data_IF_850890357990
#
_entry.id   IF_850890357990
#
_cell.length_a   1.000
_cell.length_b   1.000
_cell.length_c   1.000
_cell.angle_alpha   90.00
_cell.angle_beta   90.00
_cell.angle_gamma   90.00
#
_symmetry.space_group_name_H-M   'P 1'
#
loop_
_entity.id
_entity.type
_entity.pdbx_description
1 polymer ?
#
# COMPACT_ATOMS: atom_id res chain seq x y z
N UNK A 1 40.38 -40.80 47.41
CA UNK A 1 40.36 -40.41 45.91
C UNK A 1 39.36 -39.19 45.61
N UNK A 2 40.35 -38.00 45.10
CA UNK A 2 39.77 -36.96 44.48
C UNK A 2 39.78 -36.69 43.47
N UNK A 3 39.37 -36.04 42.70
CA UNK A 3 39.02 -35.83 40.87
C UNK A 3 40.32 -34.24 41.06
N UNK A 4 41.16 -34.57 39.93
CA UNK A 4 41.70 -33.33 39.97
C UNK A 4 41.22 -32.34 39.10
N UNK A 5 41.37 -30.73 39.80
CA UNK A 5 41.14 -29.76 38.77
C UNK A 5 41.24 -29.61 37.48
N UNK A 6 40.77 -29.04 36.86
CA UNK A 6 40.53 -29.00 35.14
C UNK A 6 41.72 -27.92 34.78
N UNK A 7 42.79 -27.83 34.09
CA UNK A 7 44.00 -26.89 33.48
C UNK A 7 43.17 -25.47 32.63
N UNK A 8 43.74 -24.49 33.25
CA UNK A 8 43.44 -23.77 32.04
C UNK A 8 43.64 -23.28 30.82
N UNK A 9 44.36 -24.45 29.78
CA UNK A 9 44.19 -24.81 28.57
C UNK A 9 42.66 -25.04 27.94
N UNK A 10 42.22 -25.80 28.12
CA UNK A 10 40.66 -26.28 28.16
C UNK A 10 39.64 -25.25 28.53
N UNK A 11 39.94 -23.98 29.00
CA UNK A 11 38.86 -23.00 28.71
C UNK A 11 38.76 -22.29 27.49
N UNK A 12 39.79 -21.97 26.97
CA UNK A 12 39.54 -21.23 25.56
C UNK A 12 39.60 -22.44 24.40
N UNK A 13 39.36 -23.47 24.23
CA UNK A 13 38.96 -24.26 23.16
C UNK A 13 37.61 -24.26 23.24
N UNK A 14 36.95 -24.28 24.71
CA UNK A 14 35.72 -24.67 24.57
C UNK A 14 34.47 -23.17 24.21
N UNK A 15 35.73 -21.98 24.18
CA UNK A 15 35.01 -20.73 23.53
C UNK A 15 35.18 -20.47 21.98
N UNK A 16 35.96 -21.94 21.19
CA UNK A 16 36.05 -21.93 20.29
C UNK A 16 34.82 -22.50 19.40
N UNK A 17 34.53 -23.49 20.07
CA UNK A 17 33.50 -24.49 19.53
C UNK A 17 32.16 -24.24 19.92
N UNK A 18 31.46 -23.29 20.55
CA UNK A 18 30.25 -22.70 20.95
C UNK A 18 30.42 -22.49 19.69
N UNK A 19 29.29 -22.65 18.57
CA UNK A 19 28.48 -21.59 17.86
C UNK A 19 27.72 -20.95 18.71
N UNK A 20 28.25 -19.61 18.97
CA UNK A 20 27.75 -18.35 18.96
C UNK A 20 26.26 -18.58 18.62
N UNK A 21 25.01 -19.18 19.33
CA UNK A 21 23.92 -19.03 19.25
C UNK A 21 23.44 -17.77 18.11
N UNK A 22 23.69 -17.98 16.75
CA UNK A 22 22.85 -16.72 16.43
C UNK A 22 21.44 -17.00 16.12
N UNK A 23 21.43 -17.69 16.98
CA UNK A 23 19.61 -17.58 16.95
C UNK A 23 19.37 -16.45 17.42
N UNK A 24 19.52 -15.35 17.01
CA UNK A 24 19.69 -13.93 17.01
C UNK A 24 19.39 -12.87 16.34
N UNK A 25 19.38 -13.04 14.97
CA UNK A 25 19.05 -12.45 13.72
C UNK A 25 17.50 -12.65 13.21
N UNK A 26 17.09 -13.31 13.02
CA UNK A 26 16.08 -14.27 12.37
C UNK A 26 14.74 -13.21 12.71
N UNK A 27 14.49 -12.11 13.75
CA UNK A 27 13.11 -11.76 13.16
C UNK A 27 13.63 -9.79 13.01
N UNK A 28 14.64 -9.37 12.05
CA UNK A 28 15.03 -8.66 11.63
C UNK A 28 14.68 -8.39 10.28
N UNK A 29 14.60 -9.07 9.51
CA UNK A 29 14.25 -9.43 8.39
C UNK A 29 12.84 -10.10 7.76
N UNK A 30 11.69 -8.74 7.19
CA UNK A 30 10.55 -9.57 7.18
C UNK A 30 9.57 -9.42 7.52
N UNK A 31 9.32 -7.94 8.62
CA UNK A 31 8.02 -7.33 8.37
C UNK A 31 8.09 -6.12 7.77
N UNK A 32 7.07 -6.17 6.07
CA UNK A 32 6.83 -5.31 5.30
C UNK A 32 6.58 -3.96 5.56
N UNK A 33 7.13 -3.36 6.53
CA UNK A 33 6.40 -1.92 6.96
C UNK A 33 7.54 -1.74 7.54
N UNK A 34 8.51 -1.95 8.50
CA UNK A 34 9.93 -1.03 8.82
C UNK A 34 10.57 -0.98 7.77
N UNK A 35 10.25 0.24 6.81
CA UNK A 35 10.86 0.21 5.34
C UNK A 35 11.51 1.90 5.67
N UNK A 36 12.63 1.45 6.98
CA UNK A 36 13.99 2.56 6.48
C UNK A 36 15.11 2.03 5.30
N UNK A 37 14.71 3.09 4.42
CA UNK A 37 15.93 2.74 3.27
C UNK A 37 17.15 2.04 3.67
N UNK A 38 18.06 3.01 4.80
CA UNK A 38 19.14 2.53 4.95
C UNK A 38 19.29 1.35 6.34
N UNK A 39 18.49 1.00 6.85
CA UNK A 39 18.82 -0.12 7.50
C UNK A 39 18.28 -1.26 6.52
N UNK A 40 17.66 -0.84 5.73
CA UNK A 40 17.52 -2.34 4.38
C UNK A 40 18.30 -2.37 3.32
N UNK A 41 18.78 -1.28 3.20
CA UNK A 41 19.95 -1.78 1.91
C UNK A 41 21.29 -1.55 2.92
N UNK A 42 21.37 -1.24 3.83
CA UNK A 42 22.81 -1.94 5.28
C UNK A 42 22.57 -3.47 5.16
N UNK A 43 21.65 -3.89 5.67
CA UNK A 43 21.44 -5.53 5.91
C UNK A 43 21.20 -5.94 4.55
N UNK A 44 20.74 -5.52 3.61
CA UNK A 44 20.53 -6.35 2.37
C UNK A 44 21.74 -6.42 1.48
N UNK A 45 22.70 -5.57 1.86
CA UNK A 45 24.25 -5.81 2.20
C UNK A 45 25.24 -6.78 2.26
N UNK A 46 24.33 -7.42 3.33
CA UNK A 46 24.74 -8.48 4.03
C UNK A 46 23.99 -9.95 3.20
N UNK A 47 23.22 -9.76 2.51
CA UNK A 47 22.30 -10.82 2.25
C UNK A 47 22.36 -11.28 0.26
N UNK A 48 22.40 -11.94 0.36
CA UNK A 48 22.58 -12.02 -1.77
C UNK A 48 20.67 -12.38 -1.71
N UNK A 49 20.68 -11.86 -2.86
CA UNK A 49 19.42 -12.19 -3.18
C UNK A 49 18.63 -10.17 -4.62
N UNK A 50 17.41 -10.56 -4.91
CA UNK A 50 16.75 -9.26 -5.77
C UNK A 50 17.19 -8.39 -5.24
N UNK A 51 16.66 -8.08 -3.50
CA UNK A 51 16.59 -6.75 -3.04
C UNK A 51 17.60 -6.05 -2.43
N UNK A 52 18.86 -7.28 -2.44
CA UNK A 52 20.49 -6.63 -2.62
C UNK A 52 21.11 -5.84 -3.74
N UNK A 53 20.53 -6.60 -4.58
CA UNK A 53 21.08 -6.09 -6.35
C UNK A 53 19.85 -4.59 -6.25
N UNK A 54 19.02 -4.67 -6.63
CA UNK A 54 18.33 -3.31 -6.28
C UNK A 54 18.79 -2.12 -5.24
N UNK A 55 19.25 -3.01 -4.35
CA UNK A 55 19.79 -1.54 -3.10
C UNK A 55 21.22 -1.02 -3.49
N UNK A 56 22.42 -2.25 -4.15
CA UNK A 56 23.60 -1.65 -4.67
C UNK A 56 23.44 -0.51 -5.96
N UNK A 57 22.30 -1.50 -7.11
CA UNK A 57 22.29 -0.85 -8.31
C UNK A 57 21.43 0.49 -8.35
N UNK A 58 20.36 0.87 -7.60
CA UNK A 58 19.65 1.96 -7.41
C UNK A 58 18.90 2.63 -6.32
N UNK A 59 19.88 2.48 -5.69
CA UNK A 59 19.37 3.19 -3.79
C UNK A 59 18.45 4.04 -3.49
N UNK A 60 18.26 5.22 -5.01
CA UNK A 60 17.38 6.24 -4.35
C UNK A 60 16.09 5.70 -5.15
N UNK A 61 15.79 4.27 -5.88
CA UNK A 61 14.35 4.01 -6.24
C UNK A 61 13.94 3.44 -4.95
N UNK A 62 14.86 2.45 -4.16
CA UNK A 62 14.35 2.18 -3.16
C UNK A 62 13.52 2.85 -2.05
N UNK A 63 14.39 4.30 -1.78
CA UNK A 63 13.94 5.47 -1.01
C UNK A 63 12.37 5.52 -1.43
N UNK A 64 12.66 6.09 -2.47
CA UNK A 64 10.79 6.18 -2.99
C UNK A 64 10.20 4.85 -2.83
N UNK A 65 10.13 3.43 -2.89
CA UNK A 65 9.68 2.67 -2.67
C UNK A 65 9.28 2.26 -0.79
N UNK A 66 10.74 2.78 -0.15
CA UNK A 66 10.31 3.00 1.14
C UNK A 66 9.54 3.84 1.20
N UNK A 67 8.97 5.40 0.64
CA UNK A 67 8.15 6.33 0.97
C UNK A 67 6.68 5.91 0.30
N UNK A 68 6.97 5.28 -0.23
CA UNK A 68 5.40 4.36 -1.08
C UNK A 68 4.76 3.46 -0.23
N UNK A 69 5.60 2.88 0.02
CA UNK A 69 5.06 1.47 1.57
C UNK A 69 4.38 2.10 2.51
N UNK A 70 5.08 3.74 3.18
CA UNK A 70 4.76 4.02 4.02
C UNK A 70 3.18 5.16 3.80
N UNK A 71 3.58 5.22 2.50
CA UNK A 71 2.54 6.29 1.88
C UNK A 71 1.01 5.10 1.86
N UNK A 72 0.70 4.00 2.17
CA UNK A 72 0.32 2.65 1.86
C UNK A 72 -0.45 2.60 3.12
N UNK A 73 0.62 2.24 4.32
CA UNK A 73 0.61 2.41 5.66
C UNK A 73 -0.29 3.57 6.22
N UNK A 74 -0.07 4.67 5.95
CA UNK A 74 -1.04 5.97 6.20
C UNK A 74 -2.52 5.84 5.76
N UNK A 75 -2.34 5.67 4.19
CA UNK A 75 -3.77 5.10 3.61
C UNK A 75 -4.67 3.24 4.09
N UNK A 76 -3.76 2.78 4.36
CA UNK A 76 -4.32 1.45 5.32
C UNK A 76 -5.01 2.11 6.45
N UNK A 77 -4.70 3.47 7.32
CA UNK A 77 -4.90 3.43 8.78
C UNK A 77 -5.98 4.62 8.53
N UNK A 78 -6.19 5.45 7.08
CA UNK A 78 -7.51 5.61 6.91
C UNK A 78 -8.60 5.31 6.48
N UNK A 79 -8.54 4.15 5.76
CA UNK A 79 -9.48 3.58 5.37
C UNK A 79 -10.03 2.24 6.77
N UNK A 80 -8.86 2.14 7.72
CA UNK A 80 -9.52 1.43 8.89
C UNK A 80 -10.11 2.31 10.17
N UNK A 81 -9.57 3.57 10.26
CA UNK A 81 -10.13 4.48 11.53
C UNK A 81 -10.68 4.31 12.26
N UNK A 82 -12.50 3.14 11.62
CA UNK A 82 -13.52 3.48 12.39
C UNK A 82 -13.70 2.15 12.47
N UNK A 83 -12.78 0.83 11.99
CA UNK A 83 -12.99 -0.44 12.43
C UNK A 83 -11.98 -0.64 13.60
N UNK A 84 -12.65 -2.03 13.92
CA UNK A 84 -11.99 -2.66 15.26
C UNK A 84 -10.29 -2.31 15.18
N UNK A 85 -10.14 -3.36 14.36
CA UNK A 85 -8.88 -3.18 13.88
C UNK A 85 -8.25 -1.70 13.02
N UNK A 86 -7.34 -1.03 13.19
CA UNK A 86 -7.43 0.29 12.87
C UNK A 86 -5.90 0.66 11.71
N UNK A 87 -5.32 -0.44 11.65
CA UNK A 87 -3.91 -0.48 11.12
C UNK A 87 -2.79 0.18 11.44
N UNK A 88 -3.10 0.29 13.11
CA UNK A 88 -2.38 1.18 13.91
C UNK A 88 -0.68 -0.01 13.94
N UNK A 89 0.51 0.82 13.45
CA UNK A 89 1.63 0.53 12.87
C UNK A 89 2.73 0.21 13.63
N UNK A 90 2.74 1.53 14.99
CA UNK A 90 3.44 1.91 15.95
C UNK A 90 3.98 0.49 16.84
N UNK A 91 2.90 -0.26 16.87
CA UNK A 91 3.55 -1.42 18.31
C UNK A 91 3.99 -2.75 17.51
N UNK A 92 4.57 -3.31 18.63
CA UNK A 92 5.08 -4.68 18.01
C UNK A 92 3.56 -6.06 17.61
N UNK A 93 2.87 -5.18 17.87
CA UNK A 93 1.44 -6.21 17.74
C UNK A 93 1.35 -6.30 16.21
N UNK A 94 1.59 -5.44 15.47
CA UNK A 94 1.38 -5.00 14.46
C UNK A 94 2.05 -6.06 13.36
N UNK A 95 3.77 -6.27 13.71
CA UNK A 95 4.09 -7.31 13.41
C UNK A 95 3.51 -9.03 13.14
N UNK A 96 3.03 -8.97 14.40
CA UNK A 96 2.35 -10.07 14.48
C UNK A 96 0.70 -10.39 13.77
N UNK A 97 0.03 -9.19 13.72
CA UNK A 97 -1.12 -9.18 12.30
C UNK A 97 0.10 -9.37 11.35
N UNK A 98 0.80 -9.19 10.78
CA UNK A 98 1.63 -9.16 9.72
C UNK A 98 2.11 -10.57 9.35
N UNK A 99 2.72 -11.55 10.81
CA UNK A 99 2.40 -12.75 10.85
C UNK A 99 1.60 -13.77 10.27
N UNK A 100 0.40 -13.34 10.18
CA UNK A 100 -0.98 -14.16 10.09
C UNK A 100 -1.54 -13.72 8.63
N UNK A 101 -2.46 -14.67 8.00
CA UNK A 101 -2.47 -14.81 6.53
C UNK A 101 -4.20 -14.54 6.74
N UNK A 102 -4.40 -13.45 7.15
CA UNK A 102 -6.14 -12.77 7.38
C UNK A 102 -6.38 -11.51 6.28
N UNK A 103 -7.75 -11.59 6.89
CA UNK A 103 -8.24 -10.51 5.73
C UNK A 103 -7.33 -9.09 5.75
N UNK A 104 -6.92 -8.82 6.74
CA UNK A 104 -7.00 -7.47 7.28
C UNK A 104 -4.92 -7.60 6.60
N UNK A 105 -4.29 -8.66 6.72
CA UNK A 105 -2.83 -8.59 6.39
C UNK A 105 -3.08 -8.48 4.43
N UNK A 106 -4.12 -9.03 4.05
CA UNK A 106 -4.07 -9.21 2.58
C UNK A 106 -4.00 -7.73 2.04
N UNK A 107 -5.12 -6.51 2.92
CA UNK A 107 -5.47 -5.53 2.49
C UNK A 107 -3.77 -4.68 2.28
N UNK A 108 -2.83 -4.87 3.61
CA UNK A 108 -1.72 -4.21 4.25
C UNK A 108 -0.77 -4.71 2.99
N UNK A 109 -0.55 -5.94 2.32
CA UNK A 109 -0.21 -6.55 1.18
C UNK A 109 -0.43 -5.57 -0.24
N UNK A 110 -1.48 -5.47 0.12
CA UNK A 110 -2.25 -4.71 -1.48
C UNK A 110 -1.74 -3.50 -0.99
N UNK A 111 -1.86 -2.85 -0.21
CA UNK A 111 -1.78 -1.23 -0.12
C UNK A 111 -0.66 -0.54 -0.31
N UNK A 112 0.64 -1.39 -0.22
CA UNK A 112 2.00 -1.14 0.10
C UNK A 112 2.66 -1.51 -0.93
N UNK A 113 2.03 -2.75 -1.46
CA UNK A 113 2.57 -2.27 -2.95
C UNK A 113 2.35 -2.16 -3.92
N UNK A 114 1.01 -1.34 -4.26
CA UNK A 114 0.59 -0.06 -4.53
C UNK A 114 0.66 0.87 -4.49
N UNK A 115 0.93 1.57 -2.76
CA UNK A 115 1.80 2.83 -2.74
C UNK A 115 3.62 2.77 -2.78
N UNK A 116 3.99 1.71 -3.08
CA UNK A 116 5.69 1.61 -3.58
C UNK A 116 5.37 1.49 -5.14
N UNK A 117 4.53 1.00 -5.81
CA UNK A 117 4.67 1.49 -7.51
C UNK A 117 3.80 3.04 -7.08
N UNK A 118 2.90 3.51 -6.45
CA UNK A 118 2.91 5.01 -6.88
C UNK A 118 3.81 5.87 -6.61
N UNK A 119 4.80 5.57 -5.86
CA UNK A 119 5.59 6.38 -5.32
C UNK A 119 6.65 6.86 -5.90
N UNK A 120 7.01 5.66 -6.77
CA UNK A 120 8.28 5.20 -7.55
C UNK A 120 7.83 6.21 -8.85
N UNK A 121 6.29 5.71 -9.41
CA UNK A 121 6.36 6.39 -10.73
C UNK A 121 5.70 7.67 -10.54
N UNK A 122 5.41 8.24 -9.64
CA UNK A 122 5.35 9.58 -9.26
C UNK A 122 6.61 10.32 -9.00
N UNK A 123 7.90 9.62 -8.85
CA UNK A 123 9.43 10.61 -8.22
C UNK A 123 9.47 10.29 -10.11
N UNK A 124 9.76 9.47 -10.91
CA UNK A 124 10.10 9.21 -12.33
C UNK A 124 9.30 10.34 -13.23
N UNK A 125 8.01 10.83 -12.94
CA UNK A 125 7.21 11.71 -13.75
C UNK A 125 7.32 13.60 -12.94
N UNK A 126 7.74 13.30 -11.52
CA UNK A 126 8.13 14.63 -11.55
C UNK A 126 9.75 15.19 -11.43
N UNK A 127 10.42 13.87 -12.26
CA UNK A 127 12.09 14.27 -12.42
C UNK A 127 12.73 14.08 -11.59
N UNK A 128 12.53 13.56 -10.28
CA UNK A 128 13.31 13.26 -9.24
C UNK A 128 14.33 11.68 -9.12
N UNK A 129 14.16 11.02 -9.91
CA UNK A 129 14.46 9.69 -10.48
C UNK A 129 15.36 9.71 -11.56
N UNK A 130 16.65 9.55 -11.96
CA UNK A 130 17.30 9.69 -12.88
C UNK A 130 17.31 8.28 -13.94
N UNK A 131 17.19 7.05 -13.45
CA UNK A 131 16.81 5.47 -13.78
C UNK A 131 15.21 5.67 -14.92
N UNK A 132 14.78 6.65 -14.43
CA UNK A 132 13.21 7.18 -15.64
C UNK A 132 12.57 8.56 -15.87
N UNK A 133 11.65 8.24 -16.92
CA UNK A 133 11.47 9.58 -17.11
C UNK A 133 9.60 9.52 -17.32
N UNK A 134 8.86 10.54 -18.24
CA UNK A 134 7.92 10.53 -18.35
C UNK A 134 7.54 9.37 -19.31
N UNK A 135 6.43 8.70 -19.50
CA UNK A 135 5.79 7.74 -20.58
C UNK A 135 5.67 8.45 -21.85
N UNK A 136 6.47 8.10 -23.06
CA UNK A 136 6.22 8.55 -24.29
C UNK A 136 4.76 8.02 -24.85
N UNK A 137 4.35 8.85 -25.33
CA UNK A 137 2.94 8.79 -26.00
C UNK A 137 2.49 7.18 -26.71
N UNK A 138 2.09 6.06 -26.49
CA UNK A 138 1.68 4.71 -26.85
C UNK A 138 1.25 5.11 -28.26
N UNK A 139 2.38 5.53 -29.28
CA UNK A 139 1.74 5.21 -31.00
C UNK A 139 0.24 5.32 -31.14
N UNK A 140 -0.97 5.58 -30.40
CA UNK A 140 -2.33 5.73 -30.70
C UNK A 140 -2.36 7.15 -31.07
N UNK A 141 -2.71 7.51 -32.29
CA UNK A 141 -3.17 8.97 -33.51
C UNK A 141 -4.03 9.26 -32.63
N UNK A 142 -4.39 10.29 -32.35
CA UNK A 142 -5.65 11.02 -31.88
C UNK A 142 -6.36 10.50 -32.80
N UNK A 143 -7.84 10.54 -31.81
CA UNK A 143 -9.18 10.62 -32.45
C UNK A 143 -9.44 11.52 -33.49
N UNK A 144 -9.44 11.75 -35.07
CA UNK A 144 -10.15 12.69 -36.48
C UNK A 144 -11.17 13.55 -35.81
N UNK A 145 -10.75 14.81 -35.99
CA UNK A 145 -12.14 15.71 -35.29
C UNK A 145 -13.10 15.62 -36.50
N UNK A 146 -13.80 16.02 -35.86
CA UNK A 146 -15.15 15.81 -37.04
C UNK A 146 -14.97 16.97 -38.09
N UNK A 147 -14.99 16.76 -39.20
CA UNK A 147 -15.39 17.80 -40.30
C UNK A 147 -16.58 18.92 -39.99
N UNK A 148 -15.83 19.91 -40.56
CA UNK A 148 -16.76 20.77 -40.93
C UNK A 148 -18.04 20.55 -41.90
N UNK A 149 -19.51 20.60 -42.09
CA UNK A 149 -20.33 20.44 -42.94
C UNK A 149 -19.77 21.25 -44.28
N UNK A 150 -19.63 20.24 -45.50
CA UNK A 150 -19.04 20.95 -46.49
C UNK A 150 -17.89 21.31 -46.98
N UNK A 151 -16.84 20.33 -47.14
CA UNK A 151 -15.59 20.09 -47.27
C UNK A 151 -16.04 18.25 -47.40
N UNK A 152 -15.24 17.99 -48.70
CA UNK A 152 -15.05 16.25 -49.08
C UNK A 152 -13.58 16.23 -48.32
N UNK A 153 -12.82 15.90 -47.15
CA UNK A 153 -11.82 14.80 -47.13
C UNK A 153 -11.44 13.63 -47.82
N UNK A 154 -10.45 13.76 -48.07
CA UNK A 154 -9.88 12.11 -48.36
C UNK A 154 -10.74 11.28 -47.94
N UNK A 155 -10.62 9.90 -48.42
CA UNK A 155 -11.42 8.95 -48.32
C UNK A 155 -10.82 7.52 -47.29
N UNK A 156 -11.30 7.63 -46.00
CA UNK A 156 -10.48 6.69 -45.22
C UNK A 156 -11.38 5.36 -44.99
N UNK A 157 -10.86 4.44 -44.82
CA UNK A 157 -11.15 3.53 -44.58
C UNK A 157 -12.23 3.11 -44.16
N UNK A 158 -13.46 2.33 -44.46
CA UNK A 158 -14.75 2.29 -44.34
C UNK A 158 -14.82 1.40 -42.78
N UNK A 159 -15.52 2.68 -41.62
CA UNK A 159 -16.26 1.60 -41.06
C UNK A 159 -16.48 2.06 -39.38
N UNK A 160 -16.42 3.62 -38.78
CA UNK A 160 -16.32 4.02 -37.52
C UNK A 160 -17.76 5.15 -37.64
N UNK A 161 -18.52 4.91 -36.62
CA UNK A 161 -19.06 6.11 -36.35
C UNK A 161 -18.96 6.81 -35.40
N UNK A 162 -19.35 8.38 -35.56
CA UNK A 162 -19.67 9.31 -34.05
C UNK A 162 -18.21 10.33 -33.86
N UNK A 163 -18.33 10.92 -34.37
CA UNK A 163 -18.23 12.79 -33.28
C UNK A 163 -16.96 12.82 -31.94
N UNK A 164 -15.74 12.52 -32.09
CA UNK A 164 -14.78 13.24 -31.34
C UNK A 164 -14.28 14.15 -31.18
N UNK A 165 -14.06 14.90 -30.60
CA UNK A 165 -12.95 16.23 -30.55
C UNK A 165 -11.75 16.10 -30.89
N UNK A 166 -10.80 16.32 -31.62
CA UNK A 166 -9.60 15.61 -31.72
C UNK A 166 -8.74 16.40 -30.35
N UNK A 167 -7.79 15.55 -29.93
CA UNK A 167 -6.77 16.06 -28.67
C UNK A 167 -6.18 15.33 -28.99
N UNK A 168 -4.15 16.20 -28.53
CA UNK A 168 -3.24 15.61 -29.26
C UNK A 168 -2.17 14.84 -27.60
N UNK A 169 -1.79 13.75 -28.13
CA UNK A 169 -1.03 12.86 -27.06
C UNK A 169 0.14 14.19 -26.82
N UNK A 170 0.37 14.95 -25.40
CA UNK A 170 1.73 15.42 -24.91
C UNK A 170 2.18 15.53 -23.27
N UNK A 171 2.42 16.53 -22.92
CA UNK A 171 2.60 16.36 -21.65
C UNK A 171 3.53 15.38 -20.86
N UNK A 172 3.76 15.68 -19.54
CA UNK A 172 4.50 14.36 -19.06
C UNK A 172 3.35 13.26 -18.09
N UNK A 173 3.20 11.76 -19.38
CA UNK A 173 2.63 10.84 -18.88
C UNK A 173 3.38 10.46 -17.55
N UNK A 174 2.90 9.22 -16.82
CA UNK A 174 3.25 8.90 -15.93
C UNK A 174 3.20 7.05 -16.31
N UNK A 175 4.67 7.18 -16.12
CA UNK A 175 5.01 5.73 -16.19
C UNK A 175 4.64 4.71 -15.27
N UNK A 176 3.77 4.46 -15.50
CA UNK A 176 3.19 3.16 -14.05
C UNK A 176 3.70 1.85 -14.20
N UNK A 177 3.91 1.71 -15.46
CA UNK A 177 4.18 -0.02 -15.59
C UNK A 177 6.14 0.36 -14.96
N UNK A 178 6.77 1.02 -15.37
CA UNK A 178 8.04 1.21 -14.26
C UNK A 178 8.18 1.08 -12.61
N UNK A 179 7.35 1.55 -12.54
CA UNK A 179 7.08 1.72 -11.25
C UNK A 179 5.87 0.47 -10.57
N UNK A 180 5.40 -0.57 -11.14
CA UNK A 180 4.92 -1.91 -11.07
C UNK A 180 6.21 -2.85 -11.20
N UNK A 181 6.98 -2.66 -11.84
CA UNK A 181 8.17 -2.90 -12.25
C UNK A 181 8.86 -3.24 -10.94
N UNK A 182 9.40 -2.09 -10.59
CA UNK A 182 10.29 -1.43 -9.75
C UNK A 182 9.81 -2.19 -7.95
N UNK A 183 8.33 -1.92 -7.97
CA UNK A 183 7.48 -2.74 -6.95
C UNK A 183 7.45 -4.19 -6.87
N UNK A 184 7.30 -4.65 -7.88
CA UNK A 184 7.49 -6.22 -7.57
C UNK A 184 9.03 -6.51 -7.92
N UNK A 185 10.24 -6.28 -8.08
CA UNK A 185 10.96 -6.61 -8.16
C UNK A 185 11.34 -6.40 -6.68
N UNK A 186 11.30 -5.54 -5.59
CA UNK A 186 11.67 -5.47 -4.56
C UNK A 186 10.46 -5.83 -3.74
N UNK A 187 9.47 -5.62 -3.68
CA UNK A 187 8.03 -6.32 -2.56
C UNK A 187 8.18 -8.13 -3.17
N UNK A 188 8.53 -8.39 -4.06
CA UNK A 188 8.27 -10.09 -4.10
C UNK A 188 9.92 -10.81 -4.00
N UNK A 189 10.52 -9.98 -3.88
CA UNK A 189 12.25 -10.54 -4.17
C UNK A 189 12.49 -11.72 -2.57
N UNK A 190 11.47 -11.98 -2.08
CA UNK A 190 11.39 -12.70 -0.97
C UNK A 190 11.35 -14.91 -1.28
N UNK A 191 12.23 -14.78 -2.31
CA UNK A 191 12.18 -15.88 -3.03
C UNK A 191 13.56 -17.04 -2.96
N UNK A 192 13.79 -17.48 -1.97
CA UNK A 192 14.79 -18.25 -2.09
C UNK A 192 14.92 -18.94 -0.58
N UNK A 193 13.91 -20.20 -0.07
CA UNK A 193 14.42 -21.58 0.54
C UNK A 193 12.92 -21.97 1.34
N UNK A 194 12.16 -22.71 0.60
CA UNK A 194 11.37 -23.67 0.99
C UNK A 194 10.16 -23.62 -0.39
N UNK A 195 9.88 -24.82 -0.41
CA UNK A 195 8.74 -25.18 -1.59
C UNK A 195 7.50 -24.62 -1.02
N UNK A 196 6.46 -24.31 -1.32
CA UNK A 196 5.02 -24.50 -1.37
C UNK A 196 4.00 -24.17 -0.15
N UNK A 197 4.93 -22.72 0.28
CA UNK A 197 4.14 -22.07 1.09
C UNK A 197 3.23 -21.22 0.70
N UNK A 198 2.07 -21.31 0.93
CA UNK A 198 0.29 -20.57 0.73
C UNK A 198 0.88 -19.82 1.01
N UNK A 199 1.23 -19.12 2.45
CA UNK A 199 1.22 -17.89 2.52
C UNK A 199 1.93 -16.71 1.98
N UNK A 200 3.06 -17.36 0.90
CA UNK A 200 3.64 -16.74 0.22
C UNK A 200 3.12 -16.44 -1.21
N UNK A 201 1.92 -17.36 -1.46
CA UNK A 201 1.40 -17.48 -2.58
C UNK A 201 -0.13 -16.20 -2.48
N UNK A 202 -0.17 -16.46 -1.16
CA UNK A 202 -1.21 -15.14 -1.27
C UNK A 202 -0.78 -14.16 -0.87
N UNK A 203 0.67 -13.79 -0.43
CA UNK A 203 1.14 -12.57 -0.33
C UNK A 203 1.81 -12.05 -1.88
N UNK A 204 2.42 -12.77 -2.77
CA UNK A 204 2.81 -12.14 -3.99
C UNK A 204 1.13 -11.73 -4.41
N UNK A 205 0.19 -12.71 -4.52
CA UNK A 205 -1.02 -12.49 -5.06
C UNK A 205 -1.83 -11.23 -5.03
N UNK A 206 -2.05 -10.94 -3.38
CA UNK A 206 -2.18 -9.48 -3.11
C UNK A 206 -1.42 -8.17 -3.16
N UNK A 207 -0.15 -8.43 -3.37
CA UNK A 207 0.88 -7.36 -3.63
C UNK A 207 0.55 -6.75 -4.90
N UNK A 208 0.42 -8.27 -6.34
CA UNK A 208 -0.23 -7.77 -7.54
C UNK A 208 -1.41 -7.37 -7.65
N UNK A 209 -2.38 -8.33 -6.91
CA UNK A 209 -3.98 -6.98 -6.78
C UNK A 209 -3.64 -5.70 -6.57
N UNK A 210 -3.06 -5.08 -5.54
CA UNK A 210 -2.42 -3.51 -5.19
C UNK A 210 -1.79 -2.81 -6.11
N UNK A 211 -0.90 -3.75 -6.80
CA UNK A 211 -0.50 -2.88 -8.35
C UNK A 211 -1.22 -2.91 -9.47
N UNK A 212 -2.11 -3.59 -9.35
CA UNK A 212 -3.40 -3.61 -10.75
C UNK A 212 -4.25 -2.42 -10.29
N UNK A 213 -4.28 -2.47 -8.58
CA UNK A 213 -5.31 -0.92 -8.48
C UNK A 213 -4.68 -0.14 -9.44
N UNK A 214 -3.37 0.07 -9.50
CA UNK A 214 -3.18 1.63 -9.62
C UNK A 214 -3.12 1.73 -10.91
N UNK A 215 -2.03 0.81 -11.73
CA UNK A 215 -1.95 0.94 -13.16
C UNK A 215 -3.22 0.27 -13.93
N UNK A 216 -4.01 -0.13 -13.42
CA UNK A 216 -5.63 -0.44 -14.35
C UNK A 216 -6.24 1.06 -14.34
N UNK A 217 -6.28 2.20 -13.67
CA UNK A 217 -6.87 3.16 -12.92
C UNK A 217 -5.85 4.27 -13.49
N UNK A 218 -5.11 4.34 -14.45
CA UNK A 218 -4.45 5.54 -15.16
C UNK A 218 -5.82 6.73 -15.35
N UNK A 219 -6.03 7.48 -15.55
CA UNK A 219 -6.51 8.79 -16.22
C UNK A 219 -6.23 9.44 -17.41
N UNK A 220 -6.42 9.46 -18.51
CA UNK A 220 -6.36 10.78 -19.43
C UNK A 220 -6.57 11.78 -18.64
N UNK A 221 -5.73 12.78 -18.41
CA UNK A 221 -6.12 14.17 -17.90
C UNK A 221 -5.64 15.30 -18.90
N UNK A 222 -6.25 16.13 -18.99
CA UNK A 222 -5.83 16.87 -20.24
C UNK A 222 -5.51 18.51 -19.94
N UNK A 223 -5.07 19.36 -20.71
CA UNK A 223 -4.72 20.92 -20.43
C UNK A 223 -5.65 21.38 -21.84
N UNK A 224 -7.11 22.61 -21.25
CA UNK A 224 -6.56 23.12 -22.61
C UNK A 224 -6.39 24.35 -23.23
N UNK A 225 -5.97 24.77 -23.92
CA UNK A 225 -5.10 25.73 -24.47
C UNK A 225 -5.88 26.34 -25.85
N UNK A 226 -7.29 26.76 -26.37
CA UNK A 226 -7.82 27.49 -26.70
C UNK A 226 -7.90 29.14 -26.29
N UNK A 227 -8.08 29.97 -27.02
CA UNK A 227 -8.40 31.40 -27.21
C UNK A 227 -9.13 31.47 -25.57
N UNK A 228 -8.96 32.45 -24.92
CA UNK A 228 -9.80 32.56 -23.56
C UNK A 228 -9.84 31.46 -22.71
N UNK A 229 -8.96 30.56 -22.51
CA UNK A 229 -8.64 29.27 -21.79
C UNK A 229 -9.91 28.20 -22.17
N UNK A 230 -10.41 28.55 -23.50
CA UNK A 230 -11.56 26.95 -24.29
C UNK A 230 -10.68 25.75 -24.27
N UNK A 231 -11.84 24.75 -24.54
CA UNK A 231 -11.02 23.98 -25.12
C UNK A 231 -10.90 23.12 -26.51
N UNK A 232 -11.44 24.02 -27.10
CA UNK A 232 -10.67 23.60 -28.53
C UNK A 232 -9.83 22.95 -29.28
N UNK A 233 -8.86 23.32 -28.35
CA UNK A 233 -7.41 22.88 -28.30
C UNK A 233 -7.05 22.47 -26.95
N UNK A 234 -6.45 21.18 -26.93
CA UNK A 234 -6.04 20.09 -25.49
C UNK A 234 -4.88 19.30 -25.65
N UNK A 235 -4.20 19.24 -25.02
CA UNK A 235 -3.42 18.22 -25.22
C UNK A 235 -3.25 17.08 -23.56
N UNK A 236 -3.15 16.03 -23.90
CA UNK A 236 -3.59 14.85 -22.88
C UNK A 236 -2.31 14.46 -22.48
N UNK A 237 -2.22 13.47 -21.13
CA UNK A 237 -1.13 12.51 -20.63
C UNK A 237 -2.22 11.78 -19.98
N UNK A 238 -1.29 10.57 -19.85
CA UNK A 238 -1.62 9.64 -18.75
C UNK A 238 -1.41 9.94 -16.95
N UNK A 239 -2.64 9.92 -16.51
CA UNK A 239 -1.54 10.03 -14.73
C UNK A 239 -2.61 9.25 -13.81
N UNK A 240 -1.28 9.03 -12.92
CA UNK A 240 -2.29 8.04 -11.78
C UNK A 240 -3.18 8.66 -10.94
N UNK A 241 -4.09 7.83 -10.38
CA UNK A 241 -5.57 8.40 -9.98
C UNK A 241 -4.99 8.67 -8.20
N UNK A 242 -5.58 9.80 -7.99
CA UNK A 242 -5.54 9.79 -6.48
C UNK A 242 -5.25 8.39 -5.68
N UNK A 243 -4.38 8.62 -4.64
CA UNK A 243 -4.19 7.10 -3.92
C UNK A 243 -5.17 7.25 -2.85
N UNK A 244 -5.97 7.92 -2.39
CA UNK A 244 -7.36 7.75 -1.81
C UNK A 244 -8.18 7.23 -2.40
N UNK A 245 -8.19 6.97 -4.00
CA UNK A 245 -9.17 6.49 -5.10
C UNK A 245 -8.52 5.14 -4.81
N UNK A 246 -7.42 4.59 -4.96
CA UNK A 246 -6.46 3.58 -5.04
C UNK A 246 -7.34 2.50 -3.41
N UNK A 247 -7.01 3.28 -2.61
CA UNK A 247 -7.37 2.68 -1.02
C UNK A 247 -8.97 2.33 -0.97
N UNK A 248 -9.69 3.38 -1.66
CA UNK A 248 -11.28 2.87 -1.38
C UNK A 248 -11.39 1.50 -2.41
N UNK A 249 -10.71 1.73 -3.99
CA UNK A 249 -10.86 0.42 -4.29
C UNK A 249 -10.43 -0.76 -3.92
N UNK A 250 -9.04 -0.53 -3.06
CA UNK A 250 -9.07 -2.13 -2.43
C UNK A 250 -9.42 -2.36 -0.98
N UNK A 251 -10.42 -1.37 -0.39
CA UNK A 251 -10.96 -1.83 0.34
C UNK A 251 -12.42 -2.05 -0.02
N UNK A 252 -13.00 -2.30 -1.08
CA UNK A 252 -13.74 -2.91 -1.64
C UNK A 252 -13.58 -4.08 -1.80
N UNK A 253 -12.48 -4.23 -2.69
CA UNK A 253 -11.78 -5.65 -2.81
C UNK A 253 -11.64 -6.33 -1.19
N UNK A 254 -11.27 -6.10 -0.10
CA UNK A 254 -10.89 -6.40 1.54
C UNK A 254 -12.64 -6.94 1.69
N UNK A 255 -13.47 -5.97 1.58
CA UNK A 255 -14.75 -6.50 1.86
C UNK A 255 -15.07 -7.98 1.34
N UNK A 256 -15.16 -8.00 -0.04
CA UNK A 256 -15.51 -9.02 -0.91
C UNK A 256 -14.23 -10.60 -0.81
N UNK A 257 -12.85 -10.47 -0.23
CA UNK A 257 -12.05 -10.86 -0.37
C UNK A 257 -12.01 -12.84 0.12
N UNK A 258 -11.67 -12.89 -1.03
CA UNK A 258 -11.78 -14.28 -1.01
C UNK A 258 -11.42 -15.59 -0.23
N UNK A 259 -11.41 -16.64 0.67
CA UNK A 259 -10.73 -17.36 1.12
C UNK A 259 -10.05 -18.23 0.57
N UNK A 260 -9.03 -19.13 1.06
CA UNK A 260 -8.28 -19.78 -0.06
C UNK A 260 -7.29 -21.03 0.91
N UNK A 261 -7.59 -21.81 0.45
CA UNK A 261 -6.17 -23.46 0.40
C UNK A 261 -5.49 -23.22 -0.71
N UNK A 262 -4.34 -23.90 0.15
CA UNK A 262 -3.41 -24.63 -0.63
C UNK A 262 -3.71 -25.98 -1.18
N UNK A 263 -3.11 -25.95 -2.91
CA UNK A 263 -3.01 -27.63 -2.85
C UNK A 263 -2.17 -28.55 -2.61
N UNK A 264 -2.46 -29.59 -2.24
CA UNK A 264 -1.36 -30.59 -1.87
C UNK A 264 0.21 -30.45 -2.06
N UNK A 265 0.46 -29.99 -3.33
CA UNK A 265 1.37 -29.95 -3.83
C UNK A 265 2.41 -28.29 -3.76
N UNK A 266 1.36 -27.80 -2.74
CA UNK A 266 1.56 -26.09 -1.99
C UNK A 266 1.94 -25.00 -3.45
N UNK A 267 1.15 -25.71 -4.78
CA UNK A 267 1.93 -24.82 -5.92
C UNK A 267 0.70 -24.23 -6.27
N UNK A 268 -0.07 -23.91 -5.76
CA UNK A 268 -1.65 -23.19 -6.09
C UNK A 268 -2.49 -22.79 -5.15
N UNK A 269 -2.96 -21.80 -5.22
CA UNK A 269 -4.23 -21.20 -4.51
C UNK A 269 -5.72 -22.05 -5.14
N UNK A 270 -6.47 -22.44 -3.95
CA UNK A 270 -7.75 -22.71 -4.52
C UNK A 270 -9.02 -22.08 -3.64
N UNK A 271 -10.05 -21.88 -4.15
CA UNK A 271 -11.19 -21.65 -2.92
C UNK A 271 -11.39 -22.67 -1.99
N UNK A 272 -11.44 -22.22 -1.08
CA UNK A 272 -12.12 -22.75 0.66
C UNK A 272 -13.00 -23.52 -0.18
N UNK A 273 -14.23 -23.07 -0.62
CA UNK A 273 -15.11 -23.48 -0.94
C UNK A 273 -15.29 -23.94 -2.46
N UNK A 274 -15.67 -25.16 -3.10
CA UNK A 274 -15.14 -25.19 -4.01
C UNK A 274 -16.66 -24.95 -5.22
N UNK A 275 -17.83 -24.07 -4.64
CA UNK A 275 -18.61 -23.71 -5.42
C UNK A 275 -18.68 -22.65 -5.50
N UNK A 276 -17.64 -22.05 -5.09
CA UNK A 276 -17.22 -20.31 -5.01
C UNK A 276 -16.59 -20.47 -6.42
N UNK A 277 -17.18 -18.92 -7.25
CA UNK A 277 -15.99 -18.32 -8.51
C UNK A 277 -14.34 -18.78 -7.94
N UNK A 278 -13.32 -19.11 -8.85
CA UNK A 278 -12.18 -18.85 -8.12
C UNK A 278 -12.02 -17.22 -8.30
N UNK A 279 -10.88 -16.66 -7.27
CA UNK A 279 -10.66 -15.32 -7.12
C UNK A 279 -10.02 -14.57 -8.33
N UNK A 280 -10.31 -13.58 -9.43
CA UNK A 280 -9.33 -13.14 -10.14
C UNK A 280 -8.34 -11.79 -9.42
N UNK A 281 -7.45 -11.26 -10.44
CA UNK A 281 -6.28 -10.76 -10.36
C UNK A 281 -6.35 -9.47 -9.63
N UNK A 282 -7.40 -9.34 -9.16
CA UNK A 282 -7.96 -8.31 -8.53
C UNK A 282 -8.53 -8.33 -7.47
N UNK A 283 -8.76 -9.53 -6.63
CA UNK A 283 -10.00 -9.73 -5.98
C UNK A 283 -8.23 -10.17 -4.62
N UNK A 284 -8.72 -9.58 -3.38
CA UNK A 284 -7.57 -9.70 -2.25
C UNK A 284 -8.04 -11.43 -1.49
N UNK A 285 -6.99 -12.28 -1.24
CA UNK A 285 -6.60 -13.55 -0.83
C UNK A 285 -6.38 -13.63 0.68
N UNK A 286 -7.11 -14.23 1.45
CA UNK A 286 -6.93 -14.89 2.84
C UNK A 286 -6.58 -16.70 3.15
N UNK A 287 -6.17 -16.72 3.97
CA UNK A 287 -5.87 -18.39 4.27
C UNK A 287 -6.43 -18.54 5.94
N UNK A 288 -6.44 -17.89 6.51
CA UNK A 288 -6.58 -17.75 8.01
C UNK A 288 -7.86 -16.81 8.68
N UNK A 289 -8.86 -17.22 9.60
CA UNK A 289 -9.84 -16.47 9.82
C UNK A 289 -9.44 -15.14 11.04
N UNK A 290 -9.63 -14.22 10.91
CA UNK A 290 -9.94 -12.79 11.32
C UNK A 290 -9.23 -13.11 13.20
N UNK A 291 -8.37 -12.66 13.96
CA UNK A 291 -8.40 -13.11 15.30
C UNK A 291 -9.58 -11.55 16.23
N UNK A 292 -10.00 -12.09 17.17
CA UNK A 292 -11.24 -10.83 18.00
C UNK A 292 -10.34 -9.83 18.35
N UNK A 293 -10.34 -8.59 17.28
CA UNK A 293 -9.81 -7.49 18.11
C UNK A 293 -10.69 -6.47 18.78
N UNK A 294 -11.72 -7.21 19.67
CA UNK A 294 -12.01 -6.06 21.12
C UNK A 294 -11.16 -6.14 21.88
N UNK A 295 -10.60 -7.40 22.40
CA UNK A 295 -10.01 -7.72 23.41
C UNK A 295 -8.36 -7.43 22.87
N UNK A 296 -7.52 -6.97 24.02
CA UNK A 296 -6.25 -6.76 23.68
C UNK A 296 -5.82 -7.78 23.79
N UNK A 297 -4.98 -8.99 22.75
CA UNK A 297 -4.13 -9.91 23.13
C UNK A 297 -2.64 -9.99 22.22
N UNK A 298 -1.61 -10.14 23.16
CA UNK A 298 -0.35 -10.04 22.46
C UNK A 298 -0.32 -11.16 21.49
N UNK A 299 -0.59 -12.62 21.65
CA UNK A 299 -0.37 -13.49 20.80
C UNK A 299 -0.97 -13.26 19.51
N UNK A 300 -2.01 -12.77 19.23
CA UNK A 300 -2.57 -12.34 17.56
C UNK A 300 -2.25 -11.14 17.36
N UNK A 301 -1.77 -10.09 18.55
CA UNK A 301 -1.53 -8.36 18.17
C UNK A 301 -2.91 -7.59 17.69
N UNK A 302 -3.70 -8.67 18.69
CA UNK A 302 -4.83 -7.55 18.68
C UNK A 302 -4.41 -6.50 19.88
N UNK A 303 -4.45 -4.86 19.71
CA UNK A 303 -4.63 -4.40 20.62
C UNK A 303 -5.81 -3.84 21.22
N UNK A 304 -6.97 -4.39 21.29
CA UNK A 304 -8.23 -3.78 21.58
C UNK A 304 -8.61 -2.78 21.46
N UNK A 305 -10.13 -2.27 21.67
CA UNK A 305 -10.57 -1.22 21.28
C UNK A 305 -10.90 -0.26 22.40
N UNK A 306 -10.73 -0.54 23.57
CA UNK A 306 -10.59 0.30 24.76
C UNK A 306 -9.97 1.29 24.25
N UNK A 307 -10.75 3.04 25.00
CA UNK A 307 -9.74 4.17 24.99
C UNK A 307 -10.45 4.44 23.51
N UNK A 308 -10.64 3.97 22.59
CA UNK A 308 -11.02 4.49 21.51
C UNK A 308 -12.26 5.25 21.57
N UNK A 309 -11.66 6.77 20.28
CA UNK A 309 -13.04 7.46 20.04
C UNK A 309 -13.74 6.69 18.97
N UNK A 310 -15.14 6.97 19.62
CA UNK A 310 -16.51 6.71 18.63
C UNK A 310 -17.55 7.30 18.43
N UNK A 311 -18.58 7.14 17.68
CA UNK A 311 -19.29 8.08 17.60
C UNK A 311 -20.70 7.20 18.04
N UNK A 312 -21.33 8.18 19.11
CA UNK A 312 -22.58 7.31 19.93
C UNK A 312 -23.79 7.08 18.81
N UNK A 313 -24.09 8.44 18.06
CA UNK A 313 -25.42 8.37 16.90
C UNK A 313 -24.86 7.90 15.81
N UNK A 314 -23.99 7.43 15.67
CA UNK A 314 -23.57 6.17 13.98
C UNK A 314 -24.26 5.04 14.55
N UNK A 315 -25.27 4.68 13.69
CA UNK A 315 -25.37 3.15 13.69
C UNK A 315 -24.41 2.04 12.63
N UNK A 316 -22.99 2.77 12.12
CA UNK A 316 -22.26 2.00 11.45
C UNK A 316 -20.94 1.95 12.06
N UNK A 317 -19.83 1.11 11.31
CA UNK A 317 -18.23 0.74 12.46
C UNK A 317 -18.36 1.70 13.12
N UNK A 318 -18.45 2.80 13.01
CA UNK A 318 -17.80 3.97 13.57
C UNK A 318 -18.63 4.58 14.98
N UNK A 319 -20.22 3.50 15.07
CA UNK A 319 -20.33 3.64 16.03
C UNK A 319 -19.98 2.75 17.37
N UNK A 320 -20.14 3.37 18.84
CA UNK A 320 -19.89 3.19 20.08
C UNK A 320 -20.54 1.40 20.15
N UNK A 321 -21.48 1.24 19.12
CA UNK A 321 -21.88 -0.33 19.80
C UNK A 321 -21.23 -1.38 19.21
N UNK A 322 -20.75 -1.04 18.12
CA UNK A 322 -20.20 -2.05 17.31
C UNK A 322 -18.79 -2.04 17.67
N UNK A 323 -17.57 -0.24 17.74
CA UNK A 323 -16.36 -0.32 18.14
C UNK A 323 -16.15 -0.62 19.36
N UNK A 324 -17.14 -0.83 20.30
CA UNK A 324 -16.76 -0.98 21.62
C UNK A 324 -17.19 -2.39 22.42
N UNK A 325 -17.90 -3.12 21.61
CA UNK A 325 -17.86 -4.44 21.45
C UNK A 325 -18.85 -4.56 22.60
N UNK A 326 -19.88 -3.94 22.89
CA UNK A 326 -21.51 -3.92 23.39
C UNK A 326 -20.74 -3.38 25.18
N UNK A 327 -19.16 -2.88 25.25
CA UNK A 327 -19.06 -2.74 27.08
C UNK A 327 -19.25 -1.89 26.97
N UNK A 328 -20.60 -0.41 26.54
CA UNK A 328 -20.39 1.11 26.53
C UNK A 328 -19.02 1.73 26.47
N UNK A 329 -19.82 3.00 26.54
CA UNK A 329 -18.91 4.11 26.32
C UNK A 329 -18.92 5.01 27.26
N UNK A 330 -17.93 5.62 27.46
CA UNK A 330 -18.23 7.38 28.30
C UNK A 330 -17.92 8.17 27.88
N UNK A 331 -18.44 9.05 28.13
CA UNK A 331 -18.25 10.77 27.54
C UNK A 331 -17.05 11.30 28.41
N UNK A 332 -16.24 12.43 27.13
CA UNK A 332 -15.12 13.26 28.07
C UNK A 332 -15.41 13.95 27.22
N UNK A 333 -15.00 15.23 27.69
CA UNK A 333 -15.02 16.66 26.92
C UNK A 333 -13.60 16.84 27.10
N UNK A 334 -12.92 16.95 25.97
CA UNK A 334 -11.51 17.17 25.66
C UNK A 334 -11.49 19.03 25.50
N UNK A 335 -10.43 19.85 25.50
CA UNK A 335 -10.46 20.80 24.54
C UNK A 335 -8.96 21.25 23.93
N UNK A 336 -9.86 21.39 22.77
CA UNK A 336 -8.78 21.15 21.19
C UNK A 336 -8.41 22.39 20.99
N UNK A 337 -6.98 22.44 20.52
CA UNK A 337 -6.78 23.99 19.53
C UNK A 337 -6.72 23.66 18.68
N UNK A 338 -7.64 24.03 17.72
CA UNK A 338 -7.82 24.26 16.55
C UNK A 338 -7.79 25.37 15.44
N UNK A 339 -7.28 25.59 14.71
CA UNK A 339 -7.01 26.86 13.29
C UNK A 339 -8.73 27.24 13.29
N UNK A 340 -8.63 28.21 13.32
CA UNK A 340 -9.99 28.96 13.63
C UNK A 340 -9.91 30.60 12.41
N UNK A 341 -10.80 31.62 12.24
CA UNK A 341 -10.87 33.01 11.95
C UNK A 341 -9.68 32.68 10.63
N UNK A 342 -9.49 31.91 9.82
CA UNK A 342 -8.79 31.83 8.80
C UNK A 342 -9.21 32.73 7.33
N UNK A 343 -7.76 33.72 7.72
CA UNK A 343 -8.24 35.05 6.39
C UNK A 343 -6.90 34.77 5.23
N UNK A 344 -6.78 34.84 4.03
CA UNK A 344 -6.30 34.68 3.32
C UNK A 344 -6.36 35.92 2.30
N UNK A 345 -4.88 36.50 2.53
CA UNK A 345 -3.94 37.17 2.54
C UNK A 345 -3.24 36.88 0.92
N UNK A 346 -4.07 37.94 -0.16
CA UNK A 346 -3.63 38.10 -1.26
C UNK A 346 -2.27 38.26 -1.26
N UNK A 347 -1.07 37.54 -1.67
CA UNK A 347 0.08 37.03 -1.78
C UNK A 347 0.50 35.59 -1.18
N UNK A 348 -0.76 34.73 -1.32
CA UNK A 348 -0.26 33.37 -0.92
C UNK A 348 -0.24 32.99 0.46
N UNK A 349 -0.65 33.63 1.51
CA UNK A 349 -0.42 33.27 2.98
C UNK A 349 -2.15 33.48 3.22
N UNK A 350 -2.24 31.81 4.18
CA UNK A 350 -3.71 32.03 4.97
C UNK A 350 -2.80 32.14 6.78
N UNK A 351 -3.32 33.21 7.11
CA UNK A 351 -3.41 33.27 8.47
C UNK A 351 -4.79 32.89 9.37
N UNK A 352 -4.28 32.24 10.70
CA UNK A 352 -5.20 31.46 11.01
C UNK A 352 -5.33 31.90 12.60
N UNK A 353 -6.29 32.53 13.81
CA UNK A 353 -5.94 31.90 14.99
C UNK A 353 -5.71 30.90 15.49
N UNK A 354 -5.86 30.62 16.59
CA UNK A 354 -5.33 29.07 17.45
C UNK A 354 -6.82 29.16 18.26
N UNK A 355 -7.91 29.02 18.08
CA UNK A 355 -8.85 28.37 18.62
C UNK A 355 -8.81 27.52 19.88
N UNK A 356 -9.63 27.50 21.18
CA UNK A 356 -9.33 26.24 22.05
C UNK A 356 -10.87 25.72 21.82
N UNK A 357 -11.56 24.69 21.50
CA UNK A 357 -13.00 24.46 21.57
C UNK A 357 -13.23 23.34 22.37
N UNK A 358 -14.05 23.15 22.71
CA UNK A 358 -14.61 22.28 23.74
C UNK A 358 -15.37 20.95 22.91
N UNK A 359 -14.33 19.62 22.93
CA UNK A 359 -15.47 18.52 21.73
C UNK A 359 -15.59 17.77 22.82
N UNK A 360 -16.76 16.60 22.81
CA UNK A 360 -17.64 15.98 23.28
C UNK A 360 -17.04 14.64 22.56
N UNK A 361 -16.05 13.57 23.16
CA UNK A 361 -15.79 12.42 22.73
C UNK A 361 -16.26 11.39 23.46
N UNK A 362 -16.98 10.27 22.72
CA UNK A 362 -17.13 8.84 23.22
C UNK A 362 -15.83 8.33 23.05
N UNK A 363 -15.77 7.23 24.19
CA UNK A 363 -14.32 6.72 24.58
C UNK A 363 -15.22 4.98 24.79
N UNK A 364 -14.57 4.37 24.20
CA UNK A 364 -15.51 2.62 23.99
C UNK A 364 -14.62 2.43 26.11
N UNK A 365 -14.90 1.32 26.46
CA UNK A 365 -14.87 0.95 27.99
C UNK A 365 -13.81 -0.06 28.62
#
# INVERSE_FOLDING_TARGET
MQPPAPSRLGLLLLLLLCPAHVGGLWWAVGSPLVMDPTSICRKARRLAGRQAELCQAEPEVVAELARGARLGVRECQFQFRFRRWNCSSHSKAFGRILQQDIRETAFVFAITAAGASHAVTQACSMGELLQCGCQAPRGRAPPRPPGLPGTPGPPGPAGSPDGSAAWEWGGCGDDVDFGDEKSRLFMDAQHKRGRGDIRMLVQLHNNEAGRLAVRSHTRTECKCHGLSGSCALRTCWQKLPPFREVGARLLERFHGASRVMGTNDGKALLPAVRTLKPPGRADLLYAADSPDFCAPNRRTGSPGTRGRACNSSAPDLSGCDLLCCGRGHRQESVLLEENCLCRFHWCCVVQCHRCRVRKELSLCL
#
